data_IF_381997538141
#
_entry.id   IF_381997538141
#
_cell.length_a   1.000
_cell.length_b   1.000
_cell.length_c   1.000
_cell.angle_alpha   90.00
_cell.angle_beta   90.00
_cell.angle_gamma   90.00
#
_symmetry.space_group_name_H-M   'P 1'
#
loop_
_entity.id
_entity.type
_entity.pdbx_description
1 polymer ?
#
# COMPACT_ATOMS: atom_id res chain seq x y z
N UNK A 1 -21.95 -21.18 12.01
CA UNK A 1 -23.24 -21.16 11.74
C UNK A 1 -24.00 -20.51 13.06
N UNK A 2 -23.91 -21.35 14.35
CA UNK A 2 -24.62 -20.83 15.62
C UNK A 2 -23.85 -19.48 16.14
N UNK A 3 -22.41 -19.07 15.70
CA UNK A 3 -22.17 -17.84 16.03
C UNK A 3 -22.75 -16.38 15.85
N UNK A 4 -23.11 -17.37 13.96
CA UNK A 4 -23.43 -15.85 12.78
C UNK A 4 -24.54 -15.25 13.27
N UNK A 5 -25.22 -16.43 13.14
CA UNK A 5 -26.99 -15.79 13.99
C UNK A 5 -27.21 -15.51 15.14
N UNK A 6 -26.32 -15.60 15.90
CA UNK A 6 -26.31 -14.80 17.35
C UNK A 6 -25.49 -13.82 17.54
N UNK A 7 -24.65 -13.17 16.40
CA UNK A 7 -24.11 -12.36 16.00
C UNK A 7 -25.20 -11.00 15.61
N UNK A 8 -25.74 -11.84 14.32
CA UNK A 8 -26.93 -10.71 13.84
C UNK A 8 -27.81 -10.18 14.46
N UNK A 9 -28.64 -11.19 15.29
CA UNK A 9 -29.42 -11.29 16.18
C UNK A 9 -29.35 -9.76 17.56
N UNK A 10 -27.96 -9.95 17.90
CA UNK A 10 -27.53 -8.57 18.43
C UNK A 10 -27.04 -7.60 18.31
N UNK A 11 -26.54 -7.42 16.84
CA UNK A 11 -26.03 -6.11 16.66
C UNK A 11 -27.33 -5.41 16.09
N UNK A 12 -28.35 -5.71 15.29
CA UNK A 12 -29.96 -4.63 15.01
C UNK A 12 -30.82 -4.97 16.13
N UNK A 13 -30.18 -5.42 17.59
CA UNK A 13 -30.98 -4.64 18.76
C UNK A 13 -30.24 -3.62 19.10
N UNK A 14 -29.33 -4.01 19.07
CA UNK A 14 -28.23 -2.28 19.98
C UNK A 14 -27.82 -1.18 19.50
N UNK A 15 -28.44 -1.52 17.83
CA UNK A 15 -28.02 -0.26 17.35
C UNK A 15 -26.25 0.44 17.19
N UNK A 16 -25.48 -0.02 17.98
CA UNK A 16 -24.13 0.19 18.34
C UNK A 16 -22.98 -0.62 16.98
N UNK A 17 -22.15 0.16 16.72
CA UNK A 17 -21.06 -0.01 16.30
C UNK A 17 -20.13 -0.29 17.11
N UNK A 18 -20.04 -1.82 17.44
CA UNK A 18 -18.64 -2.72 17.74
C UNK A 18 -17.34 -2.64 17.39
N UNK A 19 -16.57 -1.42 17.59
CA UNK A 19 -15.40 -1.64 17.13
C UNK A 19 -14.57 -2.65 17.07
N UNK A 20 -13.97 -3.99 16.64
CA UNK A 20 -13.25 -4.65 16.96
C UNK A 20 -11.82 -3.77 16.62
N UNK A 21 -11.17 -4.16 17.62
CA UNK A 21 -9.82 -3.77 17.65
C UNK A 21 -8.84 -4.83 17.14
N UNK A 22 -9.17 -4.66 15.64
CA UNK A 22 -8.09 -5.95 14.90
C UNK A 22 -6.86 -5.67 15.35
N UNK A 23 -6.03 -6.90 15.36
CA UNK A 23 -5.08 -6.60 15.76
C UNK A 23 -4.06 -6.72 15.08
N UNK A 24 -3.80 -5.72 13.87
CA UNK A 24 -2.80 -4.88 13.05
C UNK A 24 -1.73 -5.32 13.38
N UNK A 25 -0.81 -5.80 12.79
CA UNK A 25 0.22 -6.11 13.04
C UNK A 25 1.00 -4.61 11.93
N UNK A 26 1.21 -4.17 13.03
CA UNK A 26 2.18 -2.48 12.37
C UNK A 26 3.39 -2.32 12.66
N UNK A 27 4.37 -3.53 13.75
CA UNK A 27 5.28 -4.39 13.58
C UNK A 27 6.26 -5.43 13.51
N UNK A 28 7.45 -5.15 13.47
CA UNK A 28 8.04 -6.51 13.24
C UNK A 28 8.97 -6.97 14.29
N UNK A 29 9.06 -7.34 15.35
CA UNK A 29 9.71 -7.85 16.33
C UNK A 29 10.44 -9.42 16.01
N UNK A 30 11.51 -9.64 16.49
CA UNK A 30 12.73 -10.22 16.68
C UNK A 30 12.23 -11.56 17.32
N UNK A 31 12.08 -12.91 16.09
CA UNK A 31 11.39 -14.15 17.12
C UNK A 31 12.75 -14.39 17.55
N UNK A 32 14.07 -14.70 17.20
CA UNK A 32 15.53 -15.26 17.65
C UNK A 32 16.53 -13.95 18.33
N UNK A 33 17.59 -14.60 18.75
CA UNK A 33 18.43 -13.77 19.01
C UNK A 33 19.05 -13.80 17.88
N UNK A 34 19.84 -13.21 17.48
CA UNK A 34 21.42 -12.98 15.78
C UNK A 34 21.57 -11.91 15.50
N UNK A 35 22.18 -11.73 14.15
CA UNK A 35 22.78 -10.55 13.36
C UNK A 35 21.32 -10.32 11.82
N UNK A 36 21.07 -8.89 12.05
CA UNK A 36 20.12 -8.56 10.93
C UNK A 36 20.88 -8.46 9.58
N UNK A 37 20.11 -9.12 8.27
CA UNK A 37 21.11 -8.66 7.60
C UNK A 37 19.92 -8.43 6.20
N UNK A 38 19.85 -7.46 5.50
CA UNK A 38 19.00 -6.91 4.62
C UNK A 38 19.21 -7.34 2.94
N UNK A 39 18.17 -8.30 2.71
CA UNK A 39 17.92 -8.35 1.54
C UNK A 39 17.24 -7.53 0.23
N UNK A 40 18.01 -6.99 -0.74
CA UNK A 40 17.34 -6.31 -1.08
C UNK A 40 17.42 -4.48 -0.76
N UNK A 41 18.65 -4.03 -0.08
CA UNK A 41 18.62 -3.20 0.68
C UNK A 41 18.49 -1.86 -0.34
N UNK A 42 16.95 -1.83 -0.45
CA UNK A 42 16.83 -0.59 -0.72
C UNK A 42 16.46 0.23 0.12
N UNK A 43 16.95 1.14 0.52
CA UNK A 43 16.62 1.90 1.89
C UNK A 43 17.26 3.25 1.99
N UNK A 44 16.61 4.34 2.51
CA UNK A 44 16.96 5.22 2.42
C UNK A 44 16.63 6.43 3.59
N UNK A 45 17.33 7.10 4.30
CA UNK A 45 17.05 7.96 5.49
C UNK A 45 16.19 9.27 5.24
N UNK A 46 15.34 9.52 5.23
CA UNK A 46 14.49 10.75 5.25
C UNK A 46 14.91 11.73 5.86
N UNK A 47 14.54 12.68 6.39
CA UNK A 47 14.52 14.02 6.55
C UNK A 47 14.88 14.14 8.24
N UNK A 48 13.98 13.29 9.20
CA UNK A 48 14.34 12.83 10.21
C UNK A 48 15.38 12.20 10.67
N UNK A 49 16.30 11.67 9.56
CA UNK A 49 16.95 10.55 10.06
C UNK A 49 16.57 8.73 10.57
N UNK A 50 15.39 8.75 10.04
CA UNK A 50 14.89 7.53 9.95
C UNK A 50 15.25 6.83 9.06
N UNK A 51 15.39 5.49 8.56
CA UNK A 51 15.16 4.44 7.77
C UNK A 51 13.92 3.98 6.92
N UNK A 52 13.90 4.75 5.85
CA UNK A 52 12.37 4.09 5.26
C UNK A 52 13.23 3.24 3.81
N UNK A 53 12.06 2.42 4.05
CA UNK A 53 12.30 1.09 3.08
C UNK A 53 11.81 1.75 1.71
N UNK A 54 12.28 2.07 0.60
CA UNK A 54 11.90 2.10 -0.76
C UNK A 54 11.57 1.31 -1.72
N UNK A 55 11.93 0.21 -1.24
CA UNK A 55 11.77 -0.81 -2.46
C UNK A 55 10.81 -2.21 -1.98
N UNK A 56 9.74 -2.62 -2.66
CA UNK A 56 9.13 -3.48 -1.92
C UNK A 56 9.57 -4.80 -2.15
N UNK A 57 10.68 -5.53 -2.35
CA UNK A 57 10.81 -6.73 -2.28
C UNK A 57 12.29 -6.79 -1.04
N UNK A 58 12.42 -5.79 0.03
CA UNK A 58 13.08 -5.42 0.71
C UNK A 58 12.78 -6.64 2.05
N UNK A 59 13.67 -7.51 2.16
CA UNK A 59 13.32 -8.65 3.05
C UNK A 59 14.35 -8.21 4.24
N UNK A 60 14.26 -8.70 5.88
CA UNK A 60 15.01 -8.35 6.98
C UNK A 60 14.76 -10.13 7.16
N UNK A 61 16.03 -10.59 7.55
CA UNK A 61 17.02 -11.64 8.07
C UNK A 61 17.29 -11.72 8.75
N UNK A 62 16.96 -12.77 9.92
CA UNK A 62 17.55 -12.79 11.11
C UNK A 62 18.80 -14.07 11.18
N UNK A 63 19.96 -13.62 11.13
CA UNK A 63 21.27 -14.95 10.87
C UNK A 63 21.23 -15.50 12.33
N UNK A 64 21.47 -16.94 12.74
CA UNK A 64 22.30 -17.35 14.04
C UNK A 64 23.76 -16.97 13.82
N UNK A 65 24.70 -17.92 14.85
CA UNK A 65 25.92 -17.36 14.91
C UNK A 65 26.90 -17.96 13.89
N UNK A 66 26.51 -19.26 13.64
CA UNK A 66 26.93 -19.58 12.05
C UNK A 66 26.47 -19.12 11.07
N UNK A 67 25.31 -17.83 10.69
CA UNK A 67 25.20 -17.45 9.48
C UNK A 67 24.16 -17.93 8.55
N UNK A 68 23.52 -18.90 9.16
CA UNK A 68 22.36 -19.47 8.79
C UNK A 68 20.92 -18.71 8.91
N UNK A 69 19.84 -18.58 8.19
CA UNK A 69 18.67 -18.06 8.16
C UNK A 69 18.02 -18.84 8.76
N UNK A 70 17.41 -17.65 10.18
CA UNK A 70 16.84 -18.54 10.95
C UNK A 70 15.45 -17.62 11.24
N UNK A 71 15.27 -16.85 10.05
CA UNK A 71 13.83 -16.22 10.21
C UNK A 71 14.59 -15.11 8.93
N UNK A 72 13.08 -14.98 7.96
CA UNK A 72 13.02 -14.27 6.51
C UNK A 72 11.27 -13.55 7.15
N UNK A 73 11.69 -12.07 6.69
CA UNK A 73 10.72 -11.25 6.79
C UNK A 73 10.57 -10.28 5.62
N UNK A 74 9.46 -10.11 4.90
CA UNK A 74 9.62 -9.02 3.64
C UNK A 74 9.24 -7.96 4.43
N UNK A 75 9.49 -6.64 3.88
CA UNK A 75 8.81 -5.27 4.63
C UNK A 75 7.67 -4.66 3.43
N UNK A 76 7.13 -4.30 3.51
CA UNK A 76 6.06 -3.34 3.13
C UNK A 76 6.88 -2.05 2.59
N UNK A 77 6.65 -1.39 1.43
CA UNK A 77 7.03 -0.19 1.22
C UNK A 77 6.97 1.24 1.85
N UNK A 78 7.36 2.07 2.23
CA UNK A 78 7.38 2.81 3.32
C UNK A 78 7.90 2.45 4.61
N UNK A 79 7.87 0.63 4.68
CA UNK A 79 8.23 0.52 6.68
C UNK A 79 9.51 1.34 6.70
N UNK A 80 9.08 2.01 8.09
CA UNK A 80 10.37 2.11 9.64
C UNK A 80 11.18 1.34 9.32
N UNK A 81 12.27 0.96 9.26
CA UNK A 81 13.25 0.30 9.98
C UNK A 81 14.19 0.81 11.36
N UNK A 82 14.00 -0.04 12.40
CA UNK A 82 14.62 0.70 13.42
C UNK A 82 16.00 -0.35 13.74
N UNK A 83 16.37 -1.00 12.98
CA UNK A 83 17.52 -1.57 12.78
C UNK A 83 18.28 -1.75 11.43
N UNK A 84 19.52 -1.72 11.37
CA UNK A 84 20.34 -1.82 9.79
C UNK A 84 20.88 -3.30 9.36
N UNK A 85 21.66 -3.39 8.44
CA UNK A 85 22.42 -4.26 8.21
C UNK A 85 23.46 -4.45 9.27
N UNK A 86 23.90 -6.22 9.53
CA UNK A 86 24.85 -6.56 10.29
C UNK A 86 24.44 -5.93 11.97
N UNK A 87 23.18 -5.60 12.51
CA UNK A 87 23.13 -5.35 13.60
C UNK A 87 22.05 -6.53 14.36
N UNK A 88 23.44 -6.45 15.81
CA UNK A 88 22.88 -7.74 16.82
C UNK A 88 21.72 -7.33 17.14
N UNK A 89 20.65 -8.32 17.35
CA UNK A 89 19.38 -8.15 17.83
C UNK A 89 19.36 -9.56 18.68
N UNK A 90 18.07 -8.84 19.75
CA UNK A 90 18.04 -10.06 20.37
C UNK A 90 16.20 -10.53 20.10
N UNK A 91 15.36 -11.39 20.84
CA UNK A 91 14.17 -12.03 20.57
C UNK A 91 13.87 -10.98 21.47
N UNK A 92 12.69 -10.32 20.93
CA UNK A 92 11.41 -9.21 21.09
C UNK A 92 12.13 -7.57 20.55
N UNK A 93 13.26 -7.72 20.46
CA UNK A 93 13.82 -6.02 19.66
C UNK A 93 12.79 -5.73 18.47
N UNK A 94 12.66 -4.79 18.24
CA UNK A 94 11.70 -4.07 17.48
C UNK A 94 12.61 -3.78 16.40
N UNK A 95 12.60 -4.53 15.19
CA UNK A 95 13.11 -4.40 13.83
C UNK A 95 12.38 -3.55 12.95
N UNK A 96 11.01 -3.45 12.91
CA UNK A 96 10.52 -2.45 11.60
C UNK A 96 9.56 -1.82 12.34
N UNK A 97 8.75 -0.73 11.72
CA UNK A 97 7.54 -1.07 11.87
C UNK A 97 6.69 -0.20 11.00
N UNK A 98 5.24 0.18 10.28
CA UNK A 98 5.14 0.38 9.31
C UNK A 98 3.41 0.94 10.01
N UNK A 99 2.57 1.60 9.21
CA UNK A 99 1.29 2.16 9.12
C UNK A 99 0.48 1.29 8.71
N UNK A 100 -0.44 0.03 8.93
CA UNK A 100 -1.29 -0.86 8.56
C UNK A 100 -2.45 -0.19 7.76
N UNK A 101 -3.14 1.05 8.18
CA UNK A 101 -4.14 1.90 7.33
C UNK A 101 -4.30 2.37 6.21
N UNK A 102 -2.28 2.98 6.58
CA UNK A 102 -2.36 3.92 5.09
C UNK A 102 -1.27 3.37 4.18
N UNK A 103 -0.67 3.73 2.64
CA UNK A 103 0.15 3.37 2.34
C UNK A 103 0.94 4.50 1.90
N UNK A 104 1.98 5.18 2.24
CA UNK A 104 2.87 6.32 2.16
C UNK A 104 3.45 6.20 1.01
N UNK A 105 3.05 7.77 0.27
CA UNK A 105 3.79 7.66 -0.63
C UNK A 105 4.95 8.63 -0.36
N UNK A 106 6.28 8.24 -0.71
CA UNK A 106 7.31 8.73 -0.51
C UNK A 106 8.06 9.10 -2.21
N UNK A 107 8.89 10.15 -1.23
CA UNK A 107 9.73 10.67 -2.66
C UNK A 107 11.17 9.98 -2.53
N UNK A 108 11.72 10.12 -3.84
CA UNK A 108 12.90 9.38 -3.78
C UNK A 108 14.55 10.55 -4.00
N UNK A 109 13.75 11.78 -4.07
CA UNK A 109 14.58 12.98 -4.88
C UNK A 109 14.54 14.14 -3.42
N UNK A 110 15.51 14.64 -3.26
CA UNK A 110 15.49 16.39 -2.27
C UNK A 110 15.28 17.28 -3.28
N UNK A 111 14.42 17.63 -2.60
CA UNK A 111 13.96 18.97 -3.74
C UNK A 111 12.54 19.90 -2.56
N UNK A 112 12.15 20.83 -3.46
CA UNK A 112 11.17 21.24 -3.38
C UNK A 112 9.86 21.25 -3.71
N UNK A 113 8.52 20.95 -2.19
CA UNK A 113 7.12 20.56 -2.75
C UNK A 113 6.37 21.10 -3.78
N UNK A 114 6.46 21.24 -4.84
CA UNK A 114 5.05 22.17 -5.87
C UNK A 114 3.64 21.10 -6.01
N UNK A 115 2.95 21.49 -6.12
CA UNK A 115 1.32 21.26 -6.20
C UNK A 115 0.61 21.43 -7.32
N UNK A 116 0.41 20.35 -8.10
CA UNK A 116 -0.42 20.12 -9.42
C UNK A 116 -1.11 20.51 -9.87
N UNK A 117 -2.18 20.64 -9.96
CA UNK A 117 -3.88 20.93 -10.05
C UNK A 117 -4.48 20.57 -8.65
N UNK A 118 -3.88 20.96 -7.45
CA UNK A 118 -4.96 20.99 -6.39
C UNK A 118 -5.53 22.34 -6.64
N UNK A 119 -6.54 22.37 -6.10
CA UNK A 119 -7.81 23.48 -6.20
C UNK A 119 -8.93 23.17 -5.03
N UNK A 120 -8.46 24.34 -4.21
CA UNK A 120 -9.02 23.85 -3.19
C UNK A 120 -10.64 23.61 -3.40
N UNK A 121 -11.66 23.31 -2.64
CA UNK A 121 -12.99 22.88 -2.92
C UNK A 121 -13.08 22.19 -4.16
N UNK A 122 -12.23 21.61 -5.09
CA UNK A 122 -12.70 20.92 -6.39
C UNK A 122 -11.64 19.75 -6.16
N UNK A 123 -10.83 20.03 -6.07
CA UNK A 123 -9.53 18.57 -5.96
C UNK A 123 -9.14 18.30 -4.71
N UNK A 124 -9.14 19.22 -3.54
CA UNK A 124 -8.67 18.97 -2.45
C UNK A 124 -9.69 20.25 -1.18
N UNK A 125 -9.77 19.53 -0.40
CA UNK A 125 -10.41 19.63 0.71
C UNK A 125 -10.05 19.79 2.07
N UNK A 126 -10.06 20.60 2.88
CA UNK A 126 -9.88 20.30 4.61
C UNK A 126 -10.68 19.47 5.13
N UNK A 127 -10.24 18.57 6.02
CA UNK A 127 -11.04 17.68 6.62
C UNK A 127 -10.45 17.25 7.83
N UNK A 128 -11.20 18.19 9.13
CA UNK A 128 -10.93 17.87 10.28
C UNK A 128 -11.01 15.89 10.56
N UNK A 129 -10.17 15.43 11.68
CA UNK A 129 -10.12 14.07 11.91
C UNK A 129 -10.94 14.23 12.94
N UNK A 130 -11.89 13.45 13.68
CA UNK A 130 -12.76 13.49 14.87
C UNK A 130 -12.17 13.09 15.55
N UNK A 131 -11.22 12.03 15.51
CA UNK A 131 -10.46 11.65 16.26
C UNK A 131 -9.35 11.88 16.99
N UNK A 132 -8.91 12.66 16.05
CA UNK A 132 -6.95 13.32 16.68
C UNK A 132 -7.48 14.77 16.50
N UNK A 133 -8.73 15.52 16.16
CA UNK A 133 -9.09 16.81 16.19
C UNK A 133 -7.89 17.59 15.04
N UNK A 134 -7.27 17.09 14.39
CA UNK A 134 -5.83 17.60 13.78
C UNK A 134 -6.69 18.07 11.85
N UNK A 135 -6.77 19.10 11.32
CA UNK A 135 -7.05 19.16 10.09
C UNK A 135 -6.04 18.71 9.49
N UNK A 136 -6.49 17.83 8.11
CA UNK A 136 -6.09 17.10 7.17
C UNK A 136 -6.44 17.75 5.54
N UNK A 137 -5.69 17.79 5.30
CA UNK A 137 -6.03 18.03 3.50
C UNK A 137 -5.79 16.72 2.89
N UNK A 138 -7.41 16.41 2.49
CA UNK A 138 -7.57 15.21 1.62
C UNK A 138 -8.04 15.72 0.45
N UNK A 139 -7.57 14.81 -0.57
CA UNK A 139 -7.88 14.64 -2.07
C UNK A 139 -9.04 14.05 -2.28
N UNK A 140 -10.31 15.23 -3.17
CA UNK A 140 -11.53 14.92 -3.09
C UNK A 140 -11.76 14.49 -4.49
N UNK A 141 -13.27 13.93 -5.13
CA UNK A 141 -13.40 13.72 -6.33
C UNK A 141 -13.33 14.96 -6.98
N UNK A 142 -12.48 14.87 -7.88
CA UNK A 142 -12.21 16.45 -8.45
C UNK A 142 -13.01 15.97 -10.12
N UNK A 143 -13.77 14.98 -10.45
CA UNK A 143 -14.44 14.73 -11.58
C UNK A 143 -15.73 14.45 -11.62
N UNK A 144 -16.41 14.81 -10.28
CA UNK A 144 -17.29 15.01 -9.60
C UNK A 144 -18.34 16.69 -10.23
N UNK A 145 -17.02 17.57 -10.03
CA UNK A 145 -17.11 19.39 -10.74
C UNK A 145 -16.96 19.21 -11.92
N UNK A 146 -17.54 19.75 -12.98
CA UNK A 146 -17.47 19.93 -14.31
C UNK A 146 -16.03 21.04 -14.19
N UNK A 147 -15.65 21.55 -13.26
CA UNK A 147 -14.41 22.71 -13.13
C UNK A 147 -13.13 21.24 -12.93
N UNK A 148 -13.18 20.11 -12.70
CA UNK A 148 -12.66 19.67 -12.25
C UNK A 148 -12.10 18.23 -13.26
N UNK A 149 -12.79 18.04 -13.82
CA UNK A 149 -12.66 17.29 -14.80
C UNK A 149 -11.30 16.83 -15.99
N UNK A 150 -10.71 17.92 -15.94
CA UNK A 150 -9.30 18.05 -16.84
C UNK A 150 -7.93 17.95 -15.83
N UNK A 151 -8.43 17.94 -14.14
CA UNK A 151 -7.05 18.12 -13.09
C UNK A 151 -6.96 16.58 -13.01
N UNK A 152 -5.61 16.36 -12.87
CA UNK A 152 -4.23 15.96 -12.20
C UNK A 152 -3.66 16.24 -11.26
N UNK A 153 -4.35 15.62 -10.16
CA UNK A 153 -3.80 16.18 -9.12
C UNK A 153 -2.31 15.30 -8.64
N UNK A 154 -1.74 15.93 -8.17
CA UNK A 154 -0.19 15.33 -7.89
C UNK A 154 0.63 16.28 -7.15
N UNK A 155 1.41 15.43 -6.48
CA UNK A 155 2.79 16.31 -5.61
C UNK A 155 4.25 16.72 -7.08
N UNK A 156 4.74 17.19 -7.56
CA UNK A 156 5.82 17.18 -7.88
C UNK A 156 7.02 17.72 -7.13
N UNK A 157 7.88 16.84 -6.90
CA UNK A 157 9.79 17.70 -6.47
C UNK A 157 10.20 18.70 -7.41
N UNK A 158 10.37 19.59 -7.41
CA UNK A 158 11.73 20.49 -7.90
C UNK A 158 12.95 20.26 -7.27
N UNK A 159 13.57 20.16 -8.49
CA UNK A 159 15.48 20.82 -8.25
C UNK A 159 15.70 22.25 -8.00
N UNK A 160 16.83 22.72 -7.43
CA UNK A 160 17.30 23.85 -7.15
C UNK A 160 16.74 24.70 -8.60
N UNK A 161 17.06 24.51 -9.40
CA UNK A 161 16.68 25.17 -10.76
C UNK A 161 14.88 25.44 -10.64
N UNK A 162 14.39 25.14 -10.09
CA UNK A 162 12.73 24.85 -10.18
C UNK A 162 11.94 24.04 -11.40
N UNK A 163 12.72 23.60 -11.66
CA UNK A 163 12.31 22.28 -12.53
C UNK A 163 11.98 21.10 -12.31
N UNK A 164 11.55 19.95 -12.23
CA UNK A 164 10.52 18.85 -11.87
C UNK A 164 11.50 17.92 -11.77
N UNK A 165 12.44 17.50 -10.60
CA UNK A 165 13.65 16.62 -10.65
C UNK A 165 13.10 15.01 -11.39
N UNK A 166 14.28 14.08 -12.06
CA UNK A 166 14.23 13.18 -12.21
C UNK A 166 14.28 11.71 -11.48
N UNK A 167 13.84 11.02 -11.57
CA UNK A 167 13.99 9.58 -11.03
C UNK A 167 15.07 8.41 -11.36
N UNK A 168 15.27 8.29 -10.58
CA UNK A 168 16.29 6.91 -10.66
C UNK A 168 15.84 6.30 -11.74
N UNK A 169 14.81 5.71 -11.43
CA UNK A 169 13.90 4.46 -12.32
C UNK A 169 13.17 5.03 -13.34
N UNK A 170 13.55 6.42 -13.89
CA UNK A 170 13.20 6.92 -14.92
C UNK A 170 11.76 7.73 -14.50
N UNK A 171 11.38 8.54 -15.86
CA UNK A 171 10.55 9.43 -15.30
C UNK A 171 10.69 11.03 -14.54
N UNK A 172 9.36 11.39 -14.36
CA UNK A 172 9.35 12.91 -13.50
C UNK A 172 9.16 12.58 -12.15
N UNK A 173 9.73 13.70 -10.92
CA UNK A 173 9.39 13.47 -9.95
C UNK A 173 8.01 13.66 -9.27
N UNK A 174 6.43 13.18 -10.11
CA UNK A 174 5.49 13.81 -10.42
C UNK A 174 4.95 12.28 -9.13
N UNK A 175 4.18 12.45 -8.37
CA UNK A 175 3.32 11.43 -7.39
C UNK A 175 2.22 11.78 -7.63
N UNK A 176 1.05 10.98 -8.24
CA UNK A 176 -0.19 11.16 -8.44
C UNK A 176 -1.01 10.94 -7.36
N UNK A 177 -1.76 12.07 -7.32
CA UNK A 177 -2.69 11.60 -5.63
C UNK A 177 -4.50 11.18 -5.87
N UNK A 178 -4.36 10.42 -5.32
CA UNK A 178 -5.69 9.40 -6.10
C UNK A 178 -6.85 9.86 -4.66
N UNK A 179 -8.22 10.07 -4.91
CA UNK A 179 -9.58 10.68 -4.31
C UNK A 179 -8.91 10.12 -2.65
N UNK A 180 -9.46 10.14 -1.59
CA UNK A 180 -8.96 10.14 -0.45
C UNK A 180 -7.49 9.92 0.20
N UNK A 181 -6.71 10.55 -0.78
CA UNK A 181 -5.57 10.65 -0.18
C UNK A 181 -5.49 11.99 0.46
N UNK A 182 -4.31 11.52 1.92
CA UNK A 182 -4.01 12.62 2.90
C UNK A 182 -2.56 13.30 2.48
N UNK A 183 -2.93 14.58 2.21
CA UNK A 183 -1.48 14.84 2.31
C UNK A 183 -0.48 15.33 3.48
N UNK A 184 0.50 15.26 3.24
CA UNK A 184 1.57 14.92 4.00
C UNK A 184 2.32 16.17 4.67
N UNK A 185 2.25 17.02 3.59
CA UNK A 185 3.59 18.11 3.03
C UNK A 185 1.88 19.28 2.67
N UNK A 186 3.34 20.81 2.81
CA UNK A 186 2.68 21.83 1.97
C UNK A 186 3.39 22.49 1.02
N UNK A 187 3.11 22.98 0.09
CA UNK A 187 3.74 23.47 -1.17
C UNK A 187 5.55 24.43 -0.63
N UNK A 188 5.82 24.67 -0.91
CA UNK A 188 7.30 25.38 -1.15
C UNK A 188 8.19 24.63 0.28
N UNK A 189 7.62 23.58 0.77
CA UNK A 189 8.25 22.83 1.77
C UNK A 189 9.76 21.77 1.36
N UNK A 190 10.91 21.63 1.91
CA UNK A 190 11.54 20.79 1.45
C UNK A 190 11.56 19.55 2.02
N UNK A 191 11.88 18.64 1.09
CA UNK A 191 12.02 17.13 1.18
C UNK A 191 13.00 16.78 0.89
N UNK A 192 13.55 15.21 1.49
CA UNK A 192 14.55 14.54 1.46
C UNK A 192 14.04 13.08 1.08
N UNK A 193 14.60 12.45 -0.01
CA UNK A 193 14.75 11.26 -0.02
C UNK A 193 14.03 9.86 0.95
N UNK A 194 12.93 9.52 0.80
CA UNK A 194 12.07 9.09 2.14
C UNK A 194 11.34 9.74 2.82
N UNK A 195 10.75 10.88 2.74
CA UNK A 195 9.87 11.71 3.34
C UNK A 195 8.46 11.23 2.31
N UNK A 196 7.02 11.36 3.31
CA UNK A 196 6.24 11.14 3.04
C UNK A 196 5.34 12.53 2.76
N UNK A 197 5.06 11.77 1.44
CA UNK A 197 4.47 13.28 0.59
C UNK A 197 2.67 13.54 0.88
N UNK A 198 2.21 11.97 0.82
CA UNK A 198 1.03 11.60 1.05
C UNK A 198 0.78 10.41 1.85
N UNK A 199 -0.47 10.39 2.22
CA UNK A 199 -0.64 8.53 2.45
C UNK A 199 -2.04 8.31 2.72
N UNK A 200 -2.24 7.14 1.74
CA UNK A 200 -2.95 6.58 0.98
C UNK A 200 -4.06 5.52 1.89
N UNK A 201 -5.18 5.98 2.51
CA UNK A 201 -6.08 4.53 2.85
C UNK A 201 -6.19 3.58 1.96
N UNK A 202 -5.94 2.23 3.28
CA UNK A 202 -6.15 0.89 2.29
C UNK A 202 -7.58 0.86 2.49
N UNK A 203 -8.20 -0.26 1.36
CA UNK A 203 -9.42 -0.48 1.23
C UNK A 203 -9.73 -1.41 1.89
N UNK A 204 -8.73 -2.07 3.17
CA UNK A 204 -9.43 -2.83 3.85
C UNK A 204 -9.52 -2.38 5.12
N UNK A 205 -9.09 -0.92 5.37
CA UNK A 205 -9.24 -0.05 6.13
C UNK A 205 -10.54 0.95 5.91
N UNK A 206 -11.45 0.62 4.94
CA UNK A 206 -12.38 1.21 4.26
C UNK A 206 -13.46 0.31 4.92
N UNK A 207 -13.36 -0.97 4.80
CA UNK A 207 -14.87 -1.83 5.41
C UNK A 207 -14.38 -1.95 6.49
N UNK A 208 -14.93 -1.02 8.00
CA UNK A 208 -15.43 -1.65 9.40
C UNK A 208 -16.44 -1.66 9.79
N UNK A 209 -17.26 -2.42 8.67
CA UNK A 209 -18.62 -2.06 9.21
C UNK A 209 -18.93 -4.24 9.50
N UNK A 210 -19.23 -4.32 10.60
CA UNK A 210 -19.15 -5.60 11.05
C UNK A 210 -20.87 -5.64 10.44
N UNK A 211 -21.27 -4.99 10.07
CA UNK A 211 -22.66 -5.70 9.84
C UNK A 211 -23.09 -6.23 8.45
N UNK A 212 -21.76 -5.87 7.15
CA UNK A 212 -21.47 -6.76 5.98
C UNK A 212 -21.22 -7.93 6.01
N UNK A 213 -19.99 -8.51 7.13
CA UNK A 213 -19.21 -9.59 7.27
C UNK A 213 -19.82 -10.93 6.78
N UNK A 214 -21.32 -10.86 7.05
CA UNK A 214 -22.09 -12.69 6.75
C UNK A 214 -22.09 -12.34 5.32
N UNK A 215 -22.72 -11.86 4.02
CA UNK A 215 -23.05 -11.54 2.72
C UNK A 215 -20.96 -11.90 2.42
N UNK A 216 -20.17 -11.19 2.73
CA UNK A 216 -18.64 -11.36 2.94
C UNK A 216 -18.36 -13.05 2.82
N UNK A 217 -18.72 -13.66 4.17
CA UNK A 217 -18.37 -15.10 4.38
C UNK A 217 -19.29 -15.65 3.24
N UNK A 218 -20.51 -15.91 3.14
CA UNK A 218 -20.94 -16.10 2.00
C UNK A 218 -19.94 -15.88 0.62
N UNK A 219 -19.20 -15.12 -0.05
CA UNK A 219 -18.98 -14.44 -1.10
C UNK A 219 -17.62 -15.64 -1.48
N UNK A 220 -16.93 -15.43 0.25
CA UNK A 220 -15.71 -16.63 0.19
C UNK A 220 -15.82 -18.07 -0.02
N UNK A 221 -16.93 -18.46 0.34
CA UNK A 221 -17.85 -20.42 0.48
C UNK A 221 -18.42 -20.06 -0.89
N UNK A 222 -18.82 -19.30 -1.80
CA UNK A 222 -19.51 -19.30 -3.27
C UNK A 222 -18.20 -18.95 -4.11
N UNK A 223 -16.74 -18.48 -4.07
CA UNK A 223 -15.73 -18.06 -4.26
C UNK A 223 -16.06 -17.36 -5.68
N UNK A 224 -16.59 -16.38 -5.22
CA UNK A 224 -17.53 -15.14 -5.79
C UNK A 224 -16.19 -14.33 -5.96
N UNK A 225 -16.14 -13.68 -7.52
CA UNK A 225 -15.35 -12.94 -7.91
C UNK A 225 -15.65 -11.09 -7.48
N UNK A 226 -15.12 -10.38 -6.32
CA UNK A 226 -15.57 -9.01 -5.93
C UNK A 226 -15.89 -8.44 -6.96
N UNK A 227 -16.63 -7.31 -7.08
CA UNK A 227 -16.89 -6.40 -8.09
C UNK A 227 -15.35 -5.41 -8.13
N UNK A 228 -15.27 -4.97 -7.09
CA UNK A 228 -13.65 -4.13 -6.57
C UNK A 228 -12.83 -5.29 -6.68
N UNK A 229 -12.37 -6.04 -6.78
CA UNK A 229 -10.91 -7.26 -7.00
C UNK A 229 -10.11 -6.86 -6.74
N UNK A 230 -8.93 -6.97 -6.05
CA UNK A 230 -7.85 -6.75 -6.10
C UNK A 230 -7.13 -7.54 -7.06
N UNK A 231 -5.81 -6.71 -8.29
CA UNK A 231 -5.08 -7.36 -9.23
C UNK A 231 -3.60 -7.47 -8.42
N UNK A 232 -3.76 -9.19 -8.86
CA UNK A 232 -2.27 -9.65 -8.60
C UNK A 232 -1.29 -9.65 -10.23
N UNK A 233 -0.25 -9.66 -9.10
CA UNK A 233 0.98 -9.90 -10.41
C UNK A 233 0.72 -11.63 -10.61
N UNK A 234 0.95 -12.28 -12.22
CA UNK A 234 1.12 -13.44 -12.02
C UNK A 234 2.31 -14.13 -12.71
N UNK A 235 3.14 -13.07 -12.48
CA UNK A 235 4.50 -13.05 -13.30
C UNK A 235 5.44 -12.05 -12.27
N UNK A 236 6.90 -12.13 -11.69
CA UNK A 236 7.56 -11.29 -11.65
C UNK A 236 8.08 -10.25 -13.04
N UNK A 237 8.73 -9.31 -12.47
CA UNK A 237 9.06 -8.56 -13.84
C UNK A 237 9.11 -6.59 -13.43
N UNK A 238 9.25 -5.94 -14.16
CA UNK A 238 9.71 -5.15 -14.38
C UNK A 238 8.18 -4.15 -14.88
N UNK A 239 7.27 -2.84 -13.98
CA UNK A 239 6.03 -2.62 -14.10
C UNK A 239 6.51 -1.59 -15.53
N UNK A 240 5.89 -1.48 -16.78
CA UNK A 240 5.63 -0.66 -17.49
C UNK A 240 4.45 -0.03 -17.58
N UNK A 241 3.98 1.07 -17.44
CA UNK A 241 2.65 1.96 -17.89
C UNK A 241 2.55 2.32 -19.29
N UNK A 242 1.84 1.39 -20.63
CA UNK A 242 1.03 1.38 -21.28
C UNK A 242 0.32 2.62 -21.84
N UNK A 243 0.33 2.82 -22.74
CA UNK A 243 -1.05 4.19 -23.18
C UNK A 243 -2.61 3.69 -22.82
N UNK A 244 -2.94 4.05 -22.32
CA UNK A 244 -4.73 4.03 -21.91
C UNK A 244 -5.21 3.60 -22.98
N UNK A 245 -6.20 2.53 -22.76
CA UNK A 245 -7.22 2.13 -23.76
C UNK A 245 -8.77 2.10 -22.78
N UNK A 246 -9.44 3.39 -23.75
CA UNK A 246 -11.16 3.67 -23.37
C UNK A 246 -10.59 4.17 -21.85
N UNK A 247 -11.66 3.53 -21.17
CA UNK A 247 -11.76 4.24 -20.07
C UNK A 247 -10.89 2.79 -18.99
N UNK A 248 -9.65 2.47 -19.33
CA UNK A 248 -9.15 1.63 -19.22
C UNK A 248 -6.91 1.93 -19.11
N UNK A 249 -6.34 2.25 -18.12
CA UNK A 249 -5.16 2.41 -17.50
C UNK A 249 -4.41 0.88 -18.06
N UNK A 250 -3.91 0.69 -19.11
CA UNK A 250 -2.48 -0.81 -19.73
C UNK A 250 -1.92 -0.55 -18.84
N UNK A 251 -1.07 -1.69 -18.26
CA UNK A 251 0.10 -2.30 -16.90
C UNK A 251 0.49 -3.37 -17.69
N UNK A 252 1.60 -3.21 -17.92
CA UNK A 252 2.15 -4.35 -18.97
C UNK A 252 3.73 -4.87 -18.07
N UNK A 253 3.72 -6.27 -17.29
CA UNK A 253 4.48 -6.47 -16.35
C UNK A 253 6.14 -7.19 -17.61
N UNK A 254 6.69 -6.50 -17.65
CA UNK A 254 7.77 -7.43 -18.33
C UNK A 254 9.10 -8.30 -17.77
N UNK A 255 8.89 -9.42 -17.58
CA UNK A 255 9.63 -10.67 -16.77
C UNK A 255 11.18 -10.19 -17.34
N UNK A 256 12.03 -10.27 -16.32
CA UNK A 256 13.60 -10.50 -16.65
C UNK A 256 13.85 -11.69 -17.57
N UNK A 257 13.26 -12.77 -17.21
CA UNK A 257 13.85 -14.12 -18.14
C UNK A 257 13.71 -14.12 -19.62
N UNK A 258 13.00 -12.81 -20.26
CA UNK A 258 12.88 -12.98 -21.49
C UNK A 258 11.20 -13.61 -21.50
N UNK A 259 10.25 -14.45 -20.90
CA UNK A 259 9.30 -14.34 -21.32
C UNK A 259 8.14 -13.41 -21.36
N UNK A 260 6.93 -13.68 -22.32
CA UNK A 260 6.52 -12.98 -22.94
C UNK A 260 5.89 -11.96 -21.61
N UNK A 261 5.65 -10.52 -22.42
CA UNK A 261 5.13 -9.61 -21.28
C UNK A 261 3.79 -9.83 -21.04
N UNK A 262 3.08 -9.72 -19.66
CA UNK A 262 2.00 -9.98 -19.20
C UNK A 262 1.20 -8.67 -19.28
N UNK A 263 0.05 -8.14 -19.73
CA UNK A 263 -0.75 -7.17 -19.56
C UNK A 263 -1.96 -7.36 -19.28
N UNK A 264 -2.06 -6.00 -17.99
CA UNK A 264 -3.58 -5.52 -16.94
C UNK A 264 -4.94 -4.75 -17.55
N UNK A 265 -5.60 -4.76 -17.57
CA UNK A 265 -6.21 -3.37 -18.23
C UNK A 265 -7.13 -3.21 -16.72
N UNK A 266 -6.63 -1.93 -16.12
CA UNK A 266 -7.16 -1.37 -14.95
C UNK A 266 -8.01 -0.18 -15.25
N UNK A 267 -9.08 -0.30 -14.62
CA UNK A 267 -10.13 0.76 -14.39
C UNK A 267 -9.73 2.07 -14.11
N UNK A 268 -9.88 3.39 -15.47
CA UNK A 268 -9.32 4.69 -14.74
C UNK A 268 -10.29 5.11 -13.76
N UNK A 269 -9.22 5.75 -12.45
CA UNK A 269 -9.77 6.65 -11.54
C UNK A 269 -9.46 5.48 -9.87
N UNK A 270 -9.31 3.83 -10.43
CA UNK A 270 -8.48 3.18 -9.20
C UNK A 270 -7.31 3.44 -8.86
N UNK A 271 -6.67 3.52 -7.67
CA UNK A 271 -5.02 3.90 -7.29
C UNK A 271 -4.64 2.27 -7.90
N UNK A 272 -3.18 3.29 -8.49
CA UNK A 272 -1.99 1.79 -8.11
C UNK A 272 -1.53 1.77 -7.38
N UNK A 273 -1.42 0.54 -6.69
CA UNK A 273 -0.29 0.31 -6.09
C UNK A 273 1.18 0.35 -6.51
N UNK A 274 1.37 0.44 -7.57
CA UNK A 274 2.90 -0.04 -8.24
C UNK A 274 2.67 1.58 -9.05
N UNK A 275 4.39 2.07 -9.38
CA UNK A 275 4.91 2.66 -10.12
C UNK A 275 5.74 2.50 -11.29
N UNK A 276 5.58 3.04 -12.43
CA UNK A 276 6.38 3.10 -13.82
C UNK A 276 7.92 2.37 -13.33
N UNK A 277 8.51 1.77 -13.70
CA UNK A 277 9.81 0.84 -13.78
C UNK A 277 10.01 0.41 -12.02
N UNK A 278 9.41 -0.17 -11.48
CA UNK A 278 9.22 -0.85 -9.92
C UNK A 278 8.87 -2.18 -10.64
N UNK A 279 10.04 -2.85 -9.84
CA UNK A 279 10.36 -4.64 -10.32
C UNK A 279 9.27 -5.05 -8.86
N UNK A 280 8.25 -6.28 -9.72
CA UNK A 280 7.81 -6.76 -8.68
C UNK A 280 7.69 -7.80 -8.95
N UNK A 281 7.67 -9.06 -8.01
CA UNK A 281 7.23 -10.30 -7.71
C UNK A 281 5.83 -10.77 -7.82
N UNK A 282 5.97 -12.38 -8.79
CA UNK A 282 4.72 -12.78 -8.37
C UNK A 282 3.91 -12.98 -7.59
N UNK A 283 2.61 -12.53 -7.43
CA UNK A 283 2.15 -12.41 -6.18
C UNK A 283 1.72 -11.34 -5.84
N UNK A 284 2.35 -9.76 -6.08
CA UNK A 284 2.38 -8.58 -5.36
C UNK A 284 1.31 -8.11 -6.19
N UNK A 285 0.71 -6.84 -5.52
CA UNK A 285 -0.81 -6.07 -5.72
C UNK A 285 -0.07 -5.14 -6.83
N UNK A 286 -0.79 -5.03 -7.74
CA UNK A 286 -1.14 -4.31 -8.93
C UNK A 286 -1.98 -3.22 -8.24
N UNK A 287 -3.55 -4.05 -7.90
CA UNK A 287 -4.54 -2.75 -7.54
C UNK A 287 -5.05 -3.73 -6.12
N UNK A 288 -5.14 -2.72 -5.33
CA UNK A 288 -5.56 -2.94 -4.05
C UNK A 288 -7.29 -3.38 -4.38
N UNK A 289 -7.31 -4.08 -2.95
CA UNK A 289 -8.69 -4.71 -2.69
C UNK A 289 -8.31 -6.06 -2.43
N UNK A 290 -9.85 -7.11 -2.31
CA UNK A 290 -10.39 -7.97 -1.78
C UNK A 290 -9.76 -8.96 -3.02
N UNK A 291 -8.80 -9.78 -3.27
CA UNK A 291 -8.34 -10.63 -4.11
C UNK A 291 -9.56 -11.61 -4.24
N UNK A 292 -9.55 -11.99 -5.79
CA UNK A 292 -10.48 -12.90 -5.89
C UNK A 292 -9.65 -14.28 -5.04
N UNK A 293 -10.72 -15.42 -4.87
CA UNK A 293 -9.92 -16.76 -4.44
C UNK A 293 -9.52 -17.71 -5.73
N UNK A 294 -10.16 -17.61 -7.05
CA UNK A 294 -9.40 -18.23 -8.16
C UNK A 294 -8.35 -17.74 -8.43
N UNK A 295 -7.47 -16.42 -7.71
CA UNK A 295 -6.48 -15.86 -8.65
C UNK A 295 -5.24 -16.19 -7.54
N UNK A 296 -5.91 -16.27 -6.41
CA UNK A 296 -5.23 -16.70 -5.01
C UNK A 296 -4.81 -18.09 -5.76
N UNK A 297 -5.82 -19.03 -6.25
CA UNK A 297 -5.33 -20.08 -6.28
C UNK A 297 -3.96 -20.52 -7.62
N UNK A 298 -4.75 -19.61 -8.48
CA UNK A 298 -3.75 -19.87 -9.61
C UNK A 298 -2.16 -19.36 -9.66
N UNK A 299 -2.14 -17.86 -8.84
CA UNK A 299 -0.89 -17.47 -8.81
C UNK A 299 -0.34 -17.92 -7.48
N UNK A 300 -0.54 -17.80 -6.09
CA UNK A 300 0.12 -18.79 -5.12
C UNK A 300 -0.49 -20.15 -4.50
N UNK A 301 -1.22 -20.40 -5.08
CA UNK A 301 -1.62 -22.41 -4.90
C UNK A 301 -2.13 -22.41 -3.47
N UNK A 302 -2.73 -23.71 -3.37
CA UNK A 302 -3.58 -24.24 -2.50
C UNK A 302 -3.57 -23.62 -1.16
N UNK A 303 -2.18 -23.54 -0.44
CA UNK A 303 -1.60 -23.32 0.93
C UNK A 303 -2.37 -21.81 0.95
N UNK A 304 -1.55 -20.90 0.10
CA UNK A 304 -2.15 -19.63 0.17
C UNK A 304 -3.30 -19.28 0.36
N UNK A 305 -4.34 -20.16 -0.70
CA UNK A 305 -6.06 -19.82 -0.66
C UNK A 305 -6.51 -20.37 0.84
N UNK A 306 -5.82 -21.37 1.62
CA UNK A 306 -6.58 -22.16 2.43
C UNK A 306 -6.05 -20.96 3.56
N UNK A 307 -5.36 -20.40 3.63
CA UNK A 307 -5.16 -19.31 4.78
C UNK A 307 -5.45 -18.48 4.73
N UNK A 308 -6.00 -17.81 3.12
CA UNK A 308 -5.81 -16.53 3.19
C UNK A 308 -7.89 -16.38 3.64
N UNK A 309 -8.36 -17.90 3.17
CA UNK A 309 -9.85 -18.03 3.59
C UNK A 309 -10.14 -18.13 5.12
N UNK A 310 -9.15 -19.25 5.78
CA UNK A 310 -9.18 -19.13 7.39
C UNK A 310 -8.98 -17.99 7.98
N UNK A 311 -8.00 -16.63 7.20
CA UNK A 311 -8.11 -15.43 7.90
C UNK A 311 -9.19 -14.53 8.14
N UNK A 312 -9.49 -14.36 7.00
CA UNK A 312 -10.72 -13.48 6.20
C UNK A 312 -12.51 -13.99 7.34
N UNK A 313 -12.33 -15.51 7.12
CA UNK A 313 -13.73 -16.08 7.97
C UNK A 313 -13.56 -15.60 9.50
N UNK A 314 -12.11 -15.60 10.11
CA UNK A 314 -11.56 -15.31 11.32
C UNK A 314 -11.29 -14.04 11.69
N UNK A 315 -11.51 -13.07 10.75
CA UNK A 315 -11.63 -11.56 10.71
C UNK A 315 -13.32 -11.15 11.16
N UNK A 316 -14.02 -11.62 10.10
CA UNK A 316 -15.71 -11.32 10.31
C UNK A 316 -16.15 -12.21 12.09
N UNK A 317 -15.58 -12.72 12.48
CA UNK A 317 -15.83 -13.89 14.09
C UNK A 317 -15.65 -13.45 15.10
#
# INVERSE_FOLDING_TARGET
GEPGTQLTMRTFHLGGVASAKVVDQSSLESNFDGTVKIKQRNVVKDSQGRLMVMGRNTAVVVLDEDGSERAVHRLPYGTHLRVDDGVKVKRGDRLAEWDPYTRPVLTEIEGTVDFEDLVEGVSVSERRDESTGITNSVIIDWRASPRGADLRPAVAIKDKKGKIGKLSRGGESRYLLPVDAILSVETGHQVMAGDVLARIPMESAKTRDITGGLPRVAELFEARRPKDHAIIAEVSGTVQLGRDYKNKRRITITPDDGQEPVEYLIPKGRHLAVQEGDRIEKGEFLLDGHPAPHDILAIKGVEELANYLVNEIQEVY
#
